data_IF_128384769872
#
_entry.id   IF_128384769872
#
_cell.length_a   1.000
_cell.length_b   1.000
_cell.length_c   1.000
_cell.angle_alpha   90.00
_cell.angle_beta   90.00
_cell.angle_gamma   90.00
#
_symmetry.space_group_name_H-M   'P 1'
#
loop_
_entity.id
_entity.type
_entity.pdbx_description
1 polymer ?
#
# COMPACT_ATOMS: atom_id res chain seq x y z
N UNK A 1 13.49 4.17 26.56
CA UNK A 1 12.24 4.93 27.19
C UNK A 1 11.76 5.82 25.93
N UNK A 2 12.39 6.42 24.95
CA UNK A 2 12.19 7.70 23.78
C UNK A 2 11.24 6.57 23.01
N UNK A 3 11.61 5.85 22.43
CA UNK A 3 11.12 5.28 21.80
C UNK A 3 9.23 5.06 21.82
N UNK A 4 8.86 4.28 23.63
CA UNK A 4 7.64 4.17 23.85
C UNK A 4 6.56 5.83 23.96
N UNK A 5 7.67 6.72 24.07
CA UNK A 5 6.89 8.13 23.91
C UNK A 5 6.40 8.80 22.52
N UNK A 6 7.67 8.70 21.72
CA UNK A 6 7.45 8.24 20.40
C UNK A 6 6.23 8.03 19.30
N UNK A 7 5.98 6.61 20.24
CA UNK A 7 4.76 5.78 19.30
C UNK A 7 3.69 6.16 20.05
N UNK A 8 3.64 6.00 21.41
CA UNK A 8 2.25 7.16 22.42
C UNK A 8 1.89 8.17 21.76
N UNK A 9 2.61 9.13 21.19
CA UNK A 9 2.71 10.69 20.73
C UNK A 9 1.74 10.06 19.24
N UNK A 10 2.48 9.34 19.14
CA UNK A 10 2.19 9.26 16.95
C UNK A 10 0.85 8.83 16.98
N UNK A 11 0.13 7.81 18.08
CA UNK A 11 -0.76 7.75 18.55
C UNK A 11 -2.08 8.40 18.40
N UNK A 12 -1.55 8.83 19.40
CA UNK A 12 -2.48 10.72 19.75
C UNK A 12 -2.67 11.45 18.53
N UNK A 13 -1.45 11.82 18.09
CA UNK A 13 -1.29 12.80 16.67
C UNK A 13 -2.40 11.79 15.76
N UNK A 14 -2.02 10.58 15.24
CA UNK A 14 -3.08 10.21 14.39
C UNK A 14 -4.80 10.22 14.93
N UNK A 15 -5.21 9.95 15.96
CA UNK A 15 -6.54 9.57 16.94
C UNK A 15 -6.74 11.00 16.33
N UNK A 16 -6.28 12.42 16.85
CA UNK A 16 -5.93 14.03 16.86
C UNK A 16 -6.85 14.17 15.08
N UNK A 17 -5.75 13.49 14.68
CA UNK A 17 -6.18 13.82 13.11
C UNK A 17 -7.54 13.21 12.32
N UNK A 18 -7.81 11.86 12.96
CA UNK A 18 -8.52 10.78 12.46
C UNK A 18 -10.03 11.86 12.57
N UNK A 19 -9.89 12.23 14.33
CA UNK A 19 -11.38 13.04 14.95
C UNK A 19 -11.16 14.40 13.90
N UNK A 20 -10.56 14.95 13.97
CA UNK A 20 -10.87 16.34 13.16
C UNK A 20 -11.22 15.68 11.66
N UNK A 21 -10.70 15.03 10.89
CA UNK A 21 -10.96 14.50 9.73
C UNK A 21 -12.73 14.10 9.40
N UNK A 22 -13.02 13.73 10.33
CA UNK A 22 -14.51 12.59 10.84
C UNK A 22 -15.07 14.08 11.43
N UNK A 23 -14.61 14.95 11.30
CA UNK A 23 -15.72 16.23 11.86
C UNK A 23 -15.56 17.38 10.94
N UNK A 24 -14.73 17.10 9.83
CA UNK A 24 -15.00 18.18 8.45
C UNK A 24 -13.93 19.38 9.20
N UNK A 25 -12.97 19.10 10.10
CA UNK A 25 -12.61 20.85 10.63
C UNK A 25 -10.72 20.69 9.85
N UNK A 26 -10.85 19.76 9.33
CA UNK A 26 -9.66 19.16 8.54
C UNK A 26 -9.91 19.39 7.23
N UNK A 27 -9.40 20.19 6.11
CA UNK A 27 -9.30 19.91 4.41
C UNK A 27 -9.30 18.96 3.95
N UNK A 28 -10.19 18.37 3.17
CA UNK A 28 -9.70 16.76 2.91
C UNK A 28 -9.00 17.32 0.95
N UNK A 29 -8.38 18.84 1.37
CA UNK A 29 -7.40 18.63 -0.02
C UNK A 29 -7.10 20.33 -0.44
N UNK A 30 -6.79 20.36 -1.34
CA UNK A 30 -6.28 22.09 -1.70
C UNK A 30 -7.55 22.42 -2.79
N UNK A 31 -7.91 23.38 -1.93
CA UNK A 31 -8.90 24.58 -2.57
C UNK A 31 -8.92 24.89 -4.07
N UNK A 32 -9.94 24.67 -4.57
CA UNK A 32 -9.55 24.96 -6.60
C UNK A 32 -8.14 23.86 -7.13
N UNK A 33 -8.14 23.14 -6.39
CA UNK A 33 -7.05 21.97 -7.18
C UNK A 33 -7.96 20.62 -7.10
N UNK A 34 -7.85 19.80 -6.03
CA UNK A 34 -8.19 18.67 -5.80
C UNK A 34 -8.93 18.52 -4.05
N UNK A 35 -9.97 18.14 -4.35
CA UNK A 35 -10.42 17.06 -2.48
C UNK A 35 -11.14 15.77 -2.90
N UNK A 36 -10.88 15.30 -1.55
CA UNK A 36 -11.13 13.89 -1.25
C UNK A 36 -12.49 13.88 -1.08
N UNK A 37 -13.25 13.10 -1.99
CA UNK A 37 -14.92 13.22 -1.20
C UNK A 37 -15.16 12.24 0.18
N UNK A 38 -15.63 13.02 1.00
CA UNK A 38 -16.08 11.69 2.00
C UNK A 38 -17.19 10.81 1.95
N UNK A 39 -17.24 9.88 1.68
CA UNK A 39 -18.18 9.19 1.85
C UNK A 39 -18.84 8.14 2.99
N UNK A 40 -20.01 8.46 3.76
CA UNK A 40 -20.39 7.55 4.70
C UNK A 40 -20.17 6.37 3.88
N UNK A 41 -19.67 5.70 4.79
CA UNK A 41 -19.76 3.71 4.65
C UNK A 41 -20.06 3.74 5.75
N UNK A 42 -21.58 2.67 5.60
CA UNK A 42 -21.98 2.00 6.94
C UNK A 42 -21.23 0.80 7.12
N UNK A 43 -20.36 1.28 7.87
CA UNK A 43 -18.95 0.13 8.21
C UNK A 43 -19.06 -0.54 9.75
N UNK A 44 -19.88 -1.32 9.36
CA UNK A 44 -20.07 -1.94 10.44
C UNK A 44 -18.40 -3.18 10.21
N UNK A 45 -17.36 -3.52 11.05
CA UNK A 45 -16.23 -4.25 11.75
C UNK A 45 -16.28 -5.68 11.46
N UNK A 46 -16.58 -6.37 9.94
CA UNK A 46 -16.38 -7.92 10.01
C UNK A 46 -15.37 -8.58 10.71
N UNK A 47 -15.93 -9.81 11.08
CA UNK A 47 -14.29 -10.46 11.45
C UNK A 47 -12.95 -10.77 10.77
N UNK A 48 -13.20 -10.33 9.29
CA UNK A 48 -12.12 -9.89 8.67
C UNK A 48 -11.23 -8.32 9.25
N UNK A 49 -12.19 -7.74 9.52
CA UNK A 49 -11.55 -5.77 9.88
C UNK A 49 -11.08 -6.42 11.49
N UNK A 50 -11.48 -7.01 12.31
CA UNK A 50 -11.29 -7.43 13.69
C UNK A 50 -9.98 -8.12 13.63
N UNK A 51 -9.94 -9.45 12.91
CA UNK A 51 -8.62 -10.15 12.46
C UNK A 51 -7.52 -9.31 11.80
N UNK A 52 -7.34 -8.46 11.08
CA UNK A 52 -6.66 -7.70 10.47
C UNK A 52 -6.36 -6.46 11.85
N UNK A 53 -7.13 -6.08 12.23
CA UNK A 53 -6.48 -5.41 13.64
C UNK A 53 -5.88 -5.92 14.68
N UNK A 54 -6.44 -7.53 14.87
CA UNK A 54 -5.69 -7.75 15.44
C UNK A 54 -4.29 -8.53 15.25
N UNK A 55 -3.96 -9.03 13.81
CA UNK A 55 -2.69 -8.95 14.00
C UNK A 55 -1.81 -7.99 13.98
N UNK A 56 -1.92 -6.79 13.08
CA UNK A 56 -1.32 -5.34 13.21
C UNK A 56 -1.14 -4.99 14.83
N UNK A 57 -2.22 -5.21 15.84
CA UNK A 57 -1.67 -5.11 17.59
C UNK A 57 -0.84 -5.78 17.88
N UNK A 58 -0.89 -7.28 17.58
CA UNK A 58 0.17 -8.00 18.30
C UNK A 58 1.32 -8.35 17.33
N UNK A 59 1.30 -7.70 15.68
CA UNK A 59 2.60 -7.71 15.22
C UNK A 59 3.47 -6.71 15.92
N UNK A 60 2.74 -5.27 15.83
CA UNK A 60 3.41 -4.03 16.82
C UNK A 60 3.86 -4.74 17.83
N UNK A 61 2.91 -4.95 18.83
CA UNK A 61 3.10 -5.33 20.22
C UNK A 61 4.49 -6.16 20.71
N UNK A 62 4.79 -7.10 19.23
CA UNK A 62 5.88 -8.14 19.18
C UNK A 62 7.55 -6.86 18.60
N UNK A 63 7.27 -6.23 17.60
CA UNK A 63 8.03 -5.26 17.20
C UNK A 63 8.77 -4.62 18.86
N UNK A 64 7.61 -3.84 19.23
CA UNK A 64 7.81 -3.23 20.48
C UNK A 64 8.64 -3.97 21.46
N UNK A 65 8.25 -4.93 22.11
CA UNK A 65 8.42 -5.60 22.91
C UNK A 65 10.29 -6.32 22.67
N UNK A 66 10.62 -6.27 21.36
CA UNK A 66 11.65 -6.98 20.21
C UNK A 66 12.99 -5.43 20.73
N UNK A 67 12.43 -4.17 20.18
CA UNK A 67 12.87 -2.94 20.08
C UNK A 67 13.14 -3.11 21.62
N UNK A 68 12.94 -3.21 23.17
CA UNK A 68 13.15 -3.23 24.29
C UNK A 68 14.25 -3.76 24.91
N UNK A 69 14.79 -5.10 23.65
CA UNK A 69 15.82 -6.36 24.26
C UNK A 69 17.38 -6.08 23.32
N UNK A 70 18.17 -6.10 24.27
CA UNK A 70 19.96 -5.90 23.69
C UNK A 70 19.51 -6.80 22.69
N UNK A 71 18.99 -8.13 22.33
CA UNK A 71 19.53 -8.88 21.53
C UNK A 71 17.75 -9.48 21.05
N UNK A 72 17.61 -9.01 19.75
CA UNK A 72 16.03 -9.51 18.80
C UNK A 72 16.40 -10.96 18.37
N UNK A 73 15.30 -11.49 19.54
CA UNK A 73 14.53 -13.22 18.87
C UNK A 73 14.80 -13.31 17.44
N UNK A 74 15.21 -14.30 16.64
CA UNK A 74 14.94 -14.32 15.14
C UNK A 74 13.32 -14.62 15.14
N UNK A 75 12.96 -15.65 15.73
CA UNK A 75 11.72 -15.92 15.81
C UNK A 75 10.64 -15.08 15.88
N UNK A 76 11.08 -13.84 17.13
CA UNK A 76 9.61 -13.01 17.25
C UNK A 76 10.15 -11.81 16.45
N UNK A 77 11.35 -11.46 15.90
CA UNK A 77 11.34 -10.83 14.62
C UNK A 77 10.56 -11.28 13.20
N UNK A 78 10.65 -12.10 12.94
CA UNK A 78 10.03 -13.26 12.09
C UNK A 78 8.16 -13.28 12.05
N UNK A 79 7.86 -13.27 13.46
CA UNK A 79 6.35 -13.65 13.93
C UNK A 79 5.67 -11.82 13.89
N UNK A 80 6.80 -11.12 14.34
CA UNK A 80 6.03 -9.49 13.91
C UNK A 80 5.85 -8.96 12.71
N UNK A 81 7.11 -9.43 11.89
CA UNK A 81 6.76 -9.28 10.09
C UNK A 81 6.10 -10.22 9.50
N UNK A 82 6.08 -11.24 10.17
CA UNK A 82 4.25 -11.95 9.48
C UNK A 82 3.28 -11.33 9.74
N UNK A 83 2.77 -11.46 11.06
CA UNK A 83 1.84 -10.80 11.64
C UNK A 83 1.32 -9.09 10.87
N UNK A 84 2.32 -8.48 10.76
CA UNK A 84 2.27 -6.79 10.27
C UNK A 84 2.44 -7.48 8.91
N UNK A 85 2.40 -7.71 8.40
CA UNK A 85 2.45 -8.14 6.72
C UNK A 85 1.41 -8.72 6.37
N UNK A 86 0.68 -9.55 7.10
CA UNK A 86 -0.88 -9.90 6.92
C UNK A 86 -1.74 -8.97 7.31
N UNK A 87 -1.57 -8.26 8.48
CA UNK A 87 -2.68 -7.65 9.13
C UNK A 87 -2.71 -6.44 8.28
N UNK A 88 -1.58 -5.64 6.95
CA UNK A 88 -1.51 -4.52 6.10
C UNK A 88 -2.25 -4.81 4.92
N UNK A 89 -2.31 -5.90 4.76
CA UNK A 89 -3.13 -6.69 3.80
C UNK A 89 -4.43 -6.74 3.56
N UNK A 90 -4.78 -7.76 5.00
CA UNK A 90 -5.62 -8.09 5.39
C UNK A 90 -6.88 -7.16 5.70
N UNK A 91 -6.24 -5.91 5.97
CA UNK A 91 -7.36 -4.59 6.36
C UNK A 91 -7.60 -4.21 5.31
N UNK A 92 -7.03 -3.70 4.42
CA UNK A 92 -7.28 -3.09 3.01
C UNK A 92 -8.53 -3.67 2.50
N UNK A 93 -7.99 -4.69 2.28
CA UNK A 93 -9.08 -5.89 1.68
C UNK A 93 -10.28 -6.24 2.02
N UNK A 94 -10.76 -5.96 3.43
CA UNK A 94 -11.64 -6.56 4.03
C UNK A 94 -12.23 -4.93 3.58
N UNK A 95 -11.94 -3.99 3.61
CA UNK A 95 -12.03 -2.29 4.18
C UNK A 95 -12.99 -2.54 2.05
N UNK A 96 -12.02 -2.92 1.29
CA UNK A 96 -12.51 -3.19 -0.20
C UNK A 96 -13.57 -4.68 -0.28
N UNK A 97 -13.49 -5.27 0.15
CA UNK A 97 -14.96 -6.10 0.63
C UNK A 97 -15.89 -5.38 1.03
N UNK A 98 -16.05 -4.71 2.24
CA UNK A 98 -17.15 -4.29 2.32
C UNK A 98 -18.07 -2.84 1.73
N UNK A 99 -17.14 -2.18 0.89
CA UNK A 99 -17.02 -1.18 -0.07
C UNK A 99 -17.88 -1.65 -1.18
N UNK A 100 -19.08 -0.94 -1.63
CA UNK A 100 -20.12 -1.68 -3.02
C UNK A 100 -19.18 -1.35 -4.15
N UNK A 101 -18.80 -2.43 -4.91
CA UNK A 101 -17.91 -2.27 -6.01
C UNK A 101 -16.45 -1.66 -5.68
N UNK A 102 -16.09 -1.99 -4.23
CA UNK A 102 -14.55 -1.53 -3.96
C UNK A 102 -13.64 -2.17 -4.68
N UNK A 103 -13.88 -3.20 -5.19
CA UNK A 103 -12.16 -4.18 -5.72
C UNK A 103 -12.53 -3.42 -7.40
N UNK A 104 -13.60 -3.17 -8.05
CA UNK A 104 -13.53 -2.47 -9.12
C UNK A 104 -13.25 -1.28 -9.34
N UNK A 105 -13.37 -0.59 -8.25
CA UNK A 105 -13.09 0.94 -7.65
C UNK A 105 -11.18 1.08 -7.54
N UNK A 106 -11.14 0.13 -6.89
CA UNK A 106 -9.69 0.16 -6.71
C UNK A 106 -8.59 -0.55 -7.94
N UNK A 107 -9.57 -0.90 -8.68
CA UNK A 107 -8.38 -2.30 -9.89
C UNK A 107 -8.73 -0.62 -10.93
N UNK A 108 -9.69 0.45 -11.30
CA UNK A 108 -9.76 1.44 -11.42
C UNK A 108 -9.20 2.53 -11.29
N UNK A 109 -8.28 2.36 -9.94
CA UNK A 109 -7.44 3.50 -9.36
C UNK A 109 -5.76 2.67 -9.82
N UNK A 110 -6.12 1.67 -9.97
CA UNK A 110 -4.55 1.37 -10.19
C UNK A 110 -4.12 0.87 -11.94
N UNK A 111 -5.21 1.58 -12.69
CA UNK A 111 -5.59 1.64 -14.15
C UNK A 111 -5.37 3.15 -14.32
N UNK A 112 -5.37 4.25 -13.47
CA UNK A 112 -5.73 5.22 -13.96
C UNK A 112 -4.38 5.84 -14.79
N UNK A 113 -4.31 6.76 -15.42
CA UNK A 113 -3.24 7.64 -15.43
C UNK A 113 -2.29 7.69 -14.45
N UNK A 114 -2.67 8.11 -13.38
CA UNK A 114 -1.80 8.39 -12.53
C UNK A 114 -1.19 7.29 -11.78
N UNK A 115 -1.33 6.16 -11.97
CA UNK A 115 -0.93 5.04 -11.35
C UNK A 115 -0.36 3.91 -12.37
N UNK A 116 -0.81 3.99 -13.69
CA UNK A 116 0.40 3.11 -14.68
C UNK A 116 1.38 3.42 -15.11
N UNK A 117 2.09 4.51 -14.48
CA UNK A 117 3.13 5.14 -14.49
C UNK A 117 4.59 3.88 -14.47
N UNK A 118 4.27 2.87 -13.58
CA UNK A 118 5.09 1.68 -13.29
C UNK A 118 4.66 0.61 -14.33
N UNK A 119 3.59 0.30 -14.73
CA UNK A 119 3.18 -0.49 -15.99
C UNK A 119 3.43 -0.07 -17.31
N UNK A 120 3.94 1.57 -17.17
CA UNK A 120 4.62 2.48 -18.43
C UNK A 120 6.08 2.15 -18.78
N UNK A 121 6.81 1.79 -17.35
CA UNK A 121 8.34 1.87 -17.67
C UNK A 121 8.22 0.32 -18.25
N UNK A 122 7.16 -1.23 -17.71
CA UNK A 122 7.48 -1.84 -18.25
C UNK A 122 7.50 -2.20 -19.37
N UNK A 123 6.66 -1.44 -19.64
CA UNK A 123 5.94 -1.99 -21.57
C UNK A 123 6.91 -1.35 -22.08
N UNK A 124 7.40 -0.23 -22.06
CA UNK A 124 8.56 0.51 -22.70
C UNK A 124 9.94 -0.13 -22.72
N UNK A 125 10.83 -1.17 -21.61
CA UNK A 125 11.59 -1.85 -21.42
C UNK A 125 11.01 -3.25 -21.00
N UNK A 126 11.74 -3.76 -21.86
CA UNK A 126 11.92 -5.61 -21.91
C UNK A 126 12.22 -6.58 -20.96
N UNK A 127 13.05 -6.05 -19.84
CA UNK A 127 14.40 -6.72 -19.13
C UNK A 127 14.36 -5.51 -17.85
N UNK A 128 13.76 -6.33 -16.67
CA UNK A 128 13.92 -5.59 -15.67
C UNK A 128 15.21 -5.24 -14.88
N UNK A 129 16.20 -5.83 -15.45
CA UNK A 129 17.47 -6.08 -14.91
C UNK A 129 18.31 -4.53 -15.50
N UNK A 130 17.74 -4.65 -17.37
CA UNK A 130 18.23 -3.26 -18.08
C UNK A 130 17.80 -1.93 -17.17
N UNK A 131 16.44 -1.90 -17.02
CA UNK A 131 15.65 -1.26 -16.25
C UNK A 131 16.34 -0.85 -14.93
N UNK A 132 16.33 -1.88 -13.89
CA UNK A 132 17.20 -1.83 -12.61
C UNK A 132 18.31 -1.11 -12.26
N UNK A 133 19.52 -1.03 -13.34
CA UNK A 133 20.77 -0.75 -13.25
C UNK A 133 20.62 0.28 -14.07
N UNK A 134 19.38 0.94 -15.45
CA UNK A 134 19.59 2.46 -15.67
C UNK A 134 18.91 3.34 -14.42
N UNK A 135 19.83 3.67 -13.40
CA UNK A 135 19.67 4.01 -12.25
C UNK A 135 19.48 5.64 -12.74
N UNK A 136 19.82 6.38 -13.34
CA UNK A 136 19.85 7.81 -14.03
C UNK A 136 18.58 8.36 -14.65
N UNK A 137 18.15 7.40 -15.72
CA UNK A 137 16.83 7.14 -16.17
C UNK A 137 15.59 7.10 -15.35
N UNK A 138 16.01 6.13 -14.24
CA UNK A 138 14.79 5.79 -13.41
C UNK A 138 14.47 6.75 -11.99
N UNK A 139 15.39 7.69 -11.82
CA UNK A 139 15.15 8.61 -10.95
C UNK A 139 15.03 10.30 -11.37
N UNK A 140 15.01 10.62 -12.97
CA UNK A 140 15.24 11.49 -13.86
C UNK A 140 13.59 12.39 -13.75
N UNK A 141 12.52 13.19 -13.19
CA UNK A 141 11.47 13.57 -13.24
C UNK A 141 11.49 14.04 -14.91
N UNK A 142 12.17 14.15 -15.57
CA UNK A 142 11.60 14.57 -16.95
C UNK A 142 11.64 13.61 -18.15
N UNK A 143 12.28 12.30 -17.48
CA UNK A 143 12.16 10.94 -18.11
C UNK A 143 10.95 9.94 -18.15
N UNK A 144 10.70 10.18 -16.75
CA UNK A 144 10.01 8.87 -16.19
C UNK A 144 8.79 9.45 -15.39
N UNK A 145 7.18 8.68 -15.44
CA UNK A 145 6.69 9.55 -15.12
C UNK A 145 6.82 9.66 -13.24
N UNK A 146 6.89 10.82 -12.83
CA UNK A 146 7.01 11.38 -11.49
C UNK A 146 6.66 10.50 -10.20
N UNK A 147 5.81 9.57 -10.54
CA UNK A 147 5.99 8.41 -9.18
C UNK A 147 6.83 7.19 -9.34
N UNK A 148 7.42 7.06 -10.61
CA UNK A 148 8.88 6.18 -11.03
C UNK A 148 9.71 6.53 -10.34
N UNK A 149 9.77 7.41 -10.48
CA UNK A 149 11.19 8.87 -10.02
C UNK A 149 11.47 8.81 -8.86
N UNK A 150 10.16 9.11 -8.14
CA UNK A 150 10.35 9.32 -6.24
C UNK A 150 10.09 7.84 -5.28
N UNK A 151 9.89 7.04 -6.55
CA UNK A 151 9.52 5.35 -5.13
C UNK A 151 10.72 4.55 -5.64
N UNK A 152 10.82 3.17 -4.21
CA UNK A 152 11.86 2.26 -4.48
C UNK A 152 11.51 1.49 -5.79
N UNK A 153 12.36 0.58 -6.65
CA UNK A 153 11.78 -0.06 -7.48
C UNK A 153 10.96 -1.13 -7.49
N UNK A 154 10.50 -1.38 -6.29
CA UNK A 154 9.20 -2.60 -5.64
C UNK A 154 8.13 -2.70 -6.42
N UNK A 155 7.06 -1.77 -6.95
CA UNK A 155 6.35 -1.40 -7.93
C UNK A 155 6.41 -2.12 -9.23
N UNK A 156 7.40 -1.06 -9.65
CA UNK A 156 7.82 -1.45 -11.33
C UNK A 156 8.10 -3.48 -11.38
N UNK A 157 8.80 -3.57 -10.35
CA UNK A 157 9.43 -5.16 -10.35
C UNK A 157 8.06 -5.96 -9.94
N UNK A 158 7.40 -5.38 -9.27
CA UNK A 158 5.51 -6.31 -9.05
C UNK A 158 5.43 -6.44 -10.82
N UNK A 159 5.04 -5.06 -11.30
CA UNK A 159 4.54 -5.39 -12.33
C UNK A 159 5.36 -6.11 -13.81
N UNK A 160 6.56 -6.05 -13.79
CA UNK A 160 7.15 -6.92 -14.44
C UNK A 160 6.86 -8.63 -14.30
N UNK A 161 7.04 -8.89 -12.87
CA UNK A 161 6.12 -10.38 -12.47
C UNK A 161 5.25 -10.58 -13.15
N UNK A 162 3.65 -9.61 -12.75
CA UNK A 162 2.42 -9.60 -13.56
C UNK A 162 2.35 -10.03 -14.90
N UNK A 163 3.45 -8.93 -15.77
CA UNK A 163 3.35 -9.47 -16.96
C UNK A 163 4.45 -10.59 -17.26
N UNK A 164 4.96 -11.09 -16.63
CA UNK A 164 5.88 -12.46 -17.10
C UNK A 164 4.57 -13.44 -16.91
N UNK A 165 4.12 -13.33 -15.67
CA UNK A 165 2.82 -14.95 -15.63
C UNK A 165 1.79 -14.36 -16.49
N UNK A 166 1.28 -13.36 -16.60
CA UNK A 166 0.08 -13.19 -18.29
C UNK A 166 0.78 -14.08 -19.43
N UNK A 167 2.20 -13.12 -19.27
CA UNK A 167 2.63 -13.81 -21.08
C UNK A 167 2.89 -15.55 -20.64
N UNK A 168 3.41 -15.57 -19.44
CA UNK A 168 3.85 -17.60 -19.59
C UNK A 168 2.44 -18.04 -19.37
N UNK A 169 0.72 -17.39 -19.02
CA UNK A 169 -0.05 -18.29 -19.15
C UNK A 169 -0.94 -17.59 -20.28
N UNK A 170 -1.11 -18.42 -20.68
CA UNK A 170 -2.21 -18.07 -21.89
C UNK A 170 -3.78 -17.98 -21.79
N UNK A 171 -4.12 -18.75 -20.34
CA UNK A 171 -5.26 -18.64 -20.01
C UNK A 171 -5.60 -16.85 -19.38
N UNK A 172 -4.53 -15.90 -18.90
CA UNK A 172 -4.23 -15.48 -18.08
C UNK A 172 -4.72 -14.26 -19.16
N UNK A 173 -3.95 -14.98 -20.55
CA UNK A 173 -3.77 -13.50 -21.43
C UNK A 173 -5.24 -13.81 -22.01
N UNK A 174 -5.73 -14.51 -22.23
CA UNK A 174 -7.26 -14.94 -22.70
C UNK A 174 -8.49 -13.58 -21.77
N UNK A 175 -8.04 -13.92 -20.52
CA UNK A 175 -9.51 -13.37 -19.70
C UNK A 175 -9.27 -11.96 -19.46
N UNK A 176 -7.74 -11.46 -20.00
CA UNK A 176 -7.44 -10.11 -20.15
C UNK A 176 -7.93 -9.41 -21.40
N UNK A 177 -8.31 -10.25 -22.09
CA UNK A 177 -8.59 -9.55 -23.42
C UNK A 177 -10.54 -10.02 -24.12
N UNK A 178 -10.75 -10.56 -22.87
CA UNK A 178 -12.36 -10.79 -23.15
C UNK A 178 -13.19 -9.53 -22.52
N UNK A 179 -14.13 -9.32 -23.88
CA UNK A 179 -14.78 -7.84 -23.60
C UNK A 179 -15.88 -7.82 -22.68
#
# INVERSE_FOLDING_TARGET
>A
MQAVGAVGSGLLAVFVILWLLHWHLLPLGVRGEWHWRQRDMAFWPGPAVMLACALLLVGAALALDAARREAIARRQALASIVALLLGSYLLPGAILLAEPGGYGRATLSVFSDLSMGYLSEVSKNPSFRTWLRDTRRRTDLGLVPARVATHPPGPVACFYLLDGLVRSHPALARLAMAP
#
